data_IF_003639480845
#
_entry.id   IF_003639480845
#
_cell.length_a   1.000
_cell.length_b   1.000
_cell.length_c   1.000
_cell.angle_alpha   90.00
_cell.angle_beta   90.00
_cell.angle_gamma   90.00
#
_symmetry.space_group_name_H-M   'P 1'
#
loop_
_entity.id
_entity.type
_entity.pdbx_description
1 polymer ?
#
# COMPACT_ATOMS: atom_id res chain seq x y z
N UNK A 1 25.32 32.93 -10.95
CA UNK A 1 24.19 33.47 -10.45
C UNK A 1 24.15 33.07 -8.91
N UNK A 2 24.23 33.74 -7.76
CA UNK A 2 24.07 32.77 -6.87
C UNK A 2 22.61 32.48 -6.02
N UNK A 3 22.54 30.86 -5.71
CA UNK A 3 21.03 30.78 -5.59
C UNK A 3 20.66 31.28 -4.14
N UNK A 4 19.89 31.87 -4.28
CA UNK A 4 19.37 32.49 -3.09
C UNK A 4 18.82 32.36 -1.72
N UNK A 5 18.35 30.42 -1.77
CA UNK A 5 17.74 29.85 -1.08
C UNK A 5 19.09 29.18 0.25
N UNK A 6 20.07 28.77 -0.64
CA UNK A 6 21.00 28.40 0.18
C UNK A 6 21.96 29.38 0.72
N UNK A 7 21.90 30.66 0.35
CA UNK A 7 22.43 31.50 1.02
C UNK A 7 21.48 31.71 2.53
N UNK A 8 20.22 31.76 2.28
CA UNK A 8 19.44 31.70 3.00
C UNK A 8 19.86 31.25 4.84
N UNK A 9 20.45 29.96 3.88
CA UNK A 9 20.48 28.36 4.91
C UNK A 9 21.54 28.63 5.44
N UNK A 10 22.86 29.57 5.00
CA UNK A 10 24.20 29.85 5.38
C UNK A 10 24.62 28.43 4.89
N UNK A 11 24.32 27.56 3.68
CA UNK A 11 24.91 26.54 3.30
C UNK A 11 25.38 26.19 1.52
N UNK A 12 26.17 25.44 1.08
CA UNK A 12 26.83 25.42 -0.08
C UNK A 12 25.86 24.79 -0.89
N UNK A 13 25.70 25.49 -2.25
CA UNK A 13 24.84 24.76 -3.53
C UNK A 13 25.07 23.31 -3.54
N UNK A 14 25.94 22.85 -3.04
CA UNK A 14 26.12 21.13 -3.27
C UNK A 14 25.64 20.30 -1.98
N UNK A 15 25.09 21.17 -0.68
CA UNK A 15 25.18 20.88 -0.06
C UNK A 15 24.25 19.79 1.06
N UNK A 16 24.57 18.61 1.17
CA UNK A 16 23.72 17.47 1.53
C UNK A 16 22.32 17.26 1.81
N UNK A 17 21.47 16.96 2.05
CA UNK A 17 19.89 17.01 2.98
C UNK A 17 20.34 16.97 4.23
N UNK A 18 21.01 16.50 5.02
CA UNK A 18 21.53 16.12 6.20
C UNK A 18 22.51 17.42 6.20
N UNK A 19 23.19 18.31 5.73
CA UNK A 19 23.60 19.65 6.00
C UNK A 19 23.22 20.91 5.83
N UNK A 20 21.61 20.72 5.08
CA UNK A 20 20.47 21.62 5.07
C UNK A 20 19.74 21.56 6.34
N UNK A 21 19.28 20.24 6.53
CA UNK A 21 18.88 19.85 8.32
C UNK A 21 19.43 20.28 9.40
N UNK A 22 20.99 20.20 9.12
CA UNK A 22 21.69 20.89 10.29
C UNK A 22 21.32 22.58 10.50
N UNK A 23 21.82 22.82 9.32
CA UNK A 23 21.55 24.46 9.05
C UNK A 23 20.33 25.02 9.97
N UNK A 24 19.70 24.55 9.02
CA UNK A 24 17.83 24.68 9.18
C UNK A 24 17.98 24.68 10.68
N UNK A 25 17.81 23.85 11.68
CA UNK A 25 18.28 23.67 13.13
C UNK A 25 18.45 24.84 14.20
N UNK A 26 20.19 24.89 13.41
CA UNK A 26 20.91 25.75 13.90
C UNK A 26 20.01 27.14 14.10
N UNK A 27 19.55 27.88 12.87
CA UNK A 27 19.48 28.87 12.35
C UNK A 27 17.85 29.25 13.12
N UNK A 28 16.85 28.52 12.79
CA UNK A 28 15.81 27.82 13.41
C UNK A 28 15.57 28.45 15.36
N UNK A 29 16.72 27.78 15.96
CA UNK A 29 17.19 28.04 17.13
C UNK A 29 17.30 29.96 17.67
N UNK A 30 18.27 30.51 16.71
CA UNK A 30 18.82 31.38 16.86
C UNK A 30 17.75 32.59 16.58
N UNK A 31 17.23 32.39 15.59
CA UNK A 31 15.92 32.95 14.95
C UNK A 31 14.47 32.92 15.35
N UNK A 32 14.28 31.95 16.54
CA UNK A 32 12.90 31.40 17.07
C UNK A 32 12.38 32.43 17.95
N UNK A 33 10.87 32.52 17.67
CA UNK A 33 10.70 34.32 18.30
C UNK A 33 10.24 34.35 19.53
N UNK A 34 10.76 32.77 19.93
CA UNK A 34 10.63 32.93 22.04
C UNK A 34 11.78 33.10 22.59
N UNK A 35 12.98 32.96 21.69
CA UNK A 35 14.29 33.27 22.10
C UNK A 35 14.39 34.84 21.50
N UNK A 36 14.15 35.23 20.61
CA UNK A 36 14.29 36.67 19.80
C UNK A 36 13.51 36.91 19.35
N UNK A 37 12.66 38.45 20.25
CA UNK A 37 11.42 38.85 19.81
C UNK A 37 11.65 40.16 19.15
N UNK A 38 12.47 40.22 18.36
CA UNK A 38 12.91 41.79 17.13
C UNK A 38 11.98 41.03 16.24
N UNK A 39 11.25 42.33 15.36
CA UNK A 39 10.72 42.18 14.21
C UNK A 39 11.91 41.54 13.13
N UNK A 40 13.23 41.96 13.38
CA UNK A 40 13.70 41.10 12.13
C UNK A 40 14.17 39.91 12.39
N UNK A 41 14.35 39.40 13.53
CA UNK A 41 14.53 38.03 13.98
C UNK A 41 12.91 36.86 13.57
N UNK A 42 11.95 37.88 13.16
CA UNK A 42 10.58 37.09 13.10
C UNK A 42 10.89 37.03 11.39
N UNK A 43 11.16 37.90 10.89
CA UNK A 43 11.74 38.11 9.11
C UNK A 43 12.33 36.96 8.68
N UNK A 44 13.23 36.91 9.89
CA UNK A 44 14.62 36.16 9.19
C UNK A 44 14.08 34.35 9.39
N UNK A 45 13.12 34.32 10.23
CA UNK A 45 12.59 32.92 10.73
C UNK A 45 11.61 32.45 9.74
N UNK A 46 10.92 33.57 9.41
CA UNK A 46 10.13 32.72 8.26
C UNK A 46 11.08 32.70 7.11
N UNK A 47 11.71 33.08 6.34
CA UNK A 47 12.53 33.55 5.23
C UNK A 47 13.33 31.50 5.70
N UNK A 48 14.02 31.73 6.77
CA UNK A 48 14.67 30.73 6.96
C UNK A 48 13.62 29.37 6.76
N UNK A 49 12.71 28.88 7.11
CA UNK A 49 11.75 28.29 7.02
C UNK A 49 11.05 27.90 6.09
N UNK A 50 10.91 28.98 5.08
CA UNK A 50 10.41 28.71 3.22
C UNK A 50 11.67 28.36 2.39
N UNK A 51 12.93 28.67 2.88
CA UNK A 51 13.91 28.12 2.43
C UNK A 51 14.35 26.98 2.55
N UNK A 52 14.08 25.50 3.86
CA UNK A 52 13.98 24.94 3.93
C UNK A 52 12.80 24.24 3.60
N UNK A 53 11.61 24.32 3.42
CA UNK A 53 10.50 23.51 2.81
C UNK A 53 10.82 23.25 1.63
N UNK A 54 11.34 24.35 0.58
CA UNK A 54 11.97 23.97 -0.89
C UNK A 54 13.23 23.35 -0.87
N UNK A 55 14.21 23.34 -0.18
CA UNK A 55 15.36 22.67 -0.05
C UNK A 55 15.55 21.33 0.46
N UNK A 56 14.37 21.09 1.55
CA UNK A 56 14.33 19.65 2.24
C UNK A 56 13.53 18.89 1.31
N UNK A 57 12.55 18.91 0.73
CA UNK A 57 12.01 18.36 -0.24
C UNK A 57 13.10 17.82 -1.71
N UNK A 58 13.25 16.86 -2.14
CA UNK A 58 13.69 16.65 -3.35
C UNK A 58 13.40 17.02 -4.74
N UNK A 59 12.20 16.92 -4.56
CA UNK A 59 11.94 17.35 -5.99
C UNK A 59 11.56 18.84 -6.11
N UNK A 60 11.42 19.51 -5.10
CA UNK A 60 11.42 21.28 -4.93
C UNK A 60 13.05 21.90 -5.42
N UNK A 61 13.32 20.63 -4.12
CA UNK A 61 15.20 21.31 -4.67
C UNK A 61 15.61 20.79 -5.92
N UNK A 62 14.78 20.09 -6.82
CA UNK A 62 15.83 20.14 -7.97
C UNK A 62 15.38 21.06 -8.91
N UNK A 63 13.42 21.44 -8.68
CA UNK A 63 13.12 22.57 -9.22
C UNK A 63 14.20 24.05 -9.00
N UNK A 64 14.14 24.15 -8.06
CA UNK A 64 15.20 25.43 -7.83
C UNK A 64 16.82 25.27 -8.20
N UNK A 65 16.66 23.77 -7.81
CA UNK A 65 18.01 23.91 -8.49
C UNK A 65 18.38 23.86 -10.36
N UNK A 66 17.82 24.03 -11.20
CA UNK A 66 17.40 23.88 -12.24
C UNK A 66 17.24 25.20 -12.48
N UNK A 67 16.13 26.02 -12.46
CA UNK A 67 15.14 27.28 -13.08
C UNK A 67 15.89 28.75 -11.34
N UNK A 68 16.88 28.48 -10.69
CA UNK A 68 17.12 29.11 -9.47
C UNK A 68 16.68 30.28 -8.96
N UNK A 69 16.49 31.63 -9.08
CA UNK A 69 15.61 32.45 -8.68
C UNK A 69 14.97 33.47 -9.89
N UNK A 70 15.20 32.65 -11.12
CA UNK A 70 14.49 33.14 -12.15
C UNK A 70 12.19 32.61 -11.81
N UNK A 71 12.54 31.67 -10.86
CA UNK A 71 11.39 30.77 -9.99
C UNK A 71 10.34 32.12 -9.03
N UNK A 72 11.20 33.10 -9.31
CA UNK A 72 10.48 34.29 -8.00
C UNK A 72 10.43 35.57 -9.07
N UNK A 73 10.22 35.57 -10.47
CA UNK A 73 10.26 36.65 -11.57
C UNK A 73 11.18 37.46 -11.33
N UNK A 74 12.87 36.51 -11.44
CA UNK A 74 13.86 37.58 -11.42
C UNK A 74 14.18 38.18 -10.58
N UNK A 75 13.81 37.83 -9.49
CA UNK A 75 14.43 38.81 -7.87
C UNK A 75 14.81 37.52 -6.84
N UNK A 76 15.53 38.10 -6.09
CA UNK A 76 16.28 36.91 -4.95
C UNK A 76 15.29 36.51 -4.08
N UNK A 77 14.94 35.19 -3.65
CA UNK A 77 14.13 34.93 -2.39
C UNK A 77 13.71 35.46 -1.20
N UNK A 78 14.76 36.15 -0.87
CA UNK A 78 14.75 37.37 0.48
C UNK A 78 14.30 38.33 -0.07
N UNK A 79 14.39 39.12 -1.43
CA UNK A 79 13.65 40.25 -1.76
C UNK A 79 12.36 39.89 -2.17
N UNK A 80 11.78 38.74 -2.52
CA UNK A 80 10.23 37.73 -3.00
C UNK A 80 9.72 37.98 -1.48
N UNK A 81 10.50 37.35 -0.80
CA UNK A 81 9.97 36.79 0.82
C UNK A 81 9.49 38.35 1.26
N UNK A 82 10.07 39.61 1.24
CA UNK A 82 9.81 40.61 1.43
C UNK A 82 8.63 41.54 1.39
N UNK A 83 8.54 41.19 -0.62
CA UNK A 83 7.55 42.27 -1.13
C UNK A 83 6.52 41.61 -1.25
N UNK A 84 6.27 40.26 -0.29
CA UNK A 84 4.73 39.93 -0.17
C UNK A 84 4.91 40.57 1.34
N UNK A 85 3.71 41.15 1.94
CA UNK A 85 3.54 41.73 2.91
C UNK A 85 3.20 40.80 4.30
N UNK A 86 3.36 40.94 5.18
CA UNK A 86 3.48 39.88 6.66
C UNK A 86 1.90 39.21 6.97
N UNK A 87 1.09 39.41 5.93
CA UNK A 87 -0.66 39.31 5.97
C UNK A 87 -0.92 37.38 4.78
N UNK A 88 -0.19 37.60 3.95
CA UNK A 88 0.18 36.03 2.68
C UNK A 88 1.30 34.94 3.82
N UNK A 89 0.79 33.87 3.84
CA UNK A 89 1.73 32.96 4.31
C UNK A 89 2.05 32.64 2.84
N UNK A 90 3.89 32.75 3.18
CA UNK A 90 4.95 31.97 2.00
C UNK A 90 4.45 30.93 1.70
N UNK A 91 4.25 29.94 2.79
CA UNK A 91 3.91 28.36 2.82
C UNK A 91 2.62 28.21 1.51
N UNK A 92 1.96 29.15 1.34
CA UNK A 92 0.74 28.74 0.90
C UNK A 92 1.30 29.45 -1.06
N UNK A 93 1.98 30.61 -0.76
CA UNK A 93 2.44 30.99 -2.04
C UNK A 93 3.59 30.07 -2.72
N UNK A 94 4.42 29.46 -1.94
CA UNK A 94 4.92 28.66 -2.67
C UNK A 94 4.71 27.45 -2.60
N UNK A 95 3.55 26.69 -1.92
CA UNK A 95 3.00 25.70 -2.54
C UNK A 95 2.19 25.85 -3.84
N UNK A 96 1.72 27.18 -4.21
CA UNK A 96 1.10 27.46 -5.34
C UNK A 96 2.11 27.72 -6.42
N UNK A 97 3.72 27.49 -6.27
CA UNK A 97 4.67 28.02 -7.08
C UNK A 97 5.06 26.84 -7.20
N UNK A 98 5.04 25.97 -6.52
CA UNK A 98 5.84 24.51 -6.23
C UNK A 98 4.70 23.34 -6.18
N UNK A 99 3.50 23.67 -6.26
CA UNK A 99 2.06 23.00 -6.24
C UNK A 99 2.20 22.77 -7.59
N UNK A 100 1.23 21.40 -7.70
CA UNK A 100 0.57 21.02 -8.90
C UNK A 100 -0.29 21.79 -9.84
N UNK A 101 0.64 22.74 -10.64
CA UNK A 101 -0.08 23.30 -12.00
C UNK A 101 0.39 24.66 -11.91
N UNK A 102 1.57 25.23 -10.96
CA UNK A 102 1.52 26.24 -10.84
C UNK A 102 2.94 27.38 -11.92
N UNK A 103 4.02 26.03 -12.18
CA UNK A 103 4.80 26.26 -12.89
C UNK A 103 5.00 26.75 -14.17
N UNK A 104 3.48 25.52 -14.57
CA UNK A 104 3.45 26.14 -16.07
C UNK A 104 2.48 27.17 -16.39
N UNK A 105 1.77 27.86 -15.43
CA UNK A 105 1.29 29.19 -15.71
C UNK A 105 1.99 30.62 -15.47
N UNK A 106 3.00 30.49 -14.22
CA UNK A 106 4.05 31.69 -14.67
C UNK A 106 4.98 32.29 -15.83
N UNK A 107 5.70 31.03 -16.22
CA UNK A 107 6.06 30.81 -17.31
C UNK A 107 5.36 31.25 -18.53
N UNK A 108 3.93 31.14 -18.66
CA UNK A 108 3.42 31.94 -19.57
C UNK A 108 2.96 33.54 -19.39
N UNK A 109 3.07 34.02 -18.82
CA UNK A 109 2.63 35.20 -18.22
C UNK A 109 3.84 36.51 -18.47
N UNK A 110 5.02 36.17 -18.56
CA UNK A 110 6.44 37.14 -18.37
C UNK A 110 7.33 36.72 -19.49
N UNK A 111 6.85 35.97 -20.48
CA UNK A 111 7.85 35.76 -21.82
C UNK A 111 6.98 36.22 -22.94
N UNK A 112 6.64 37.64 -23.00
CA UNK A 112 5.99 38.36 -24.55
C UNK A 112 7.21 38.53 -26.03
N UNK A 113 7.59 36.80 -25.94
CA UNK A 113 8.04 36.76 -27.36
C UNK A 113 8.65 35.10 -27.68
N UNK A 114 7.98 33.98 -27.52
CA UNK A 114 7.65 33.14 -28.07
C UNK A 114 6.63 32.56 -27.88
N UNK A 115 6.31 33.06 -29.33
CA UNK A 115 4.81 31.88 -29.76
C UNK A 115 4.90 30.72 -30.33
N UNK A 116 5.16 29.58 -29.66
CA UNK A 116 5.42 28.42 -30.68
C UNK A 116 5.38 27.03 -30.07
N UNK A 117 5.45 27.10 -28.66
CA UNK A 117 5.68 25.71 -27.41
C UNK A 117 4.22 25.73 -27.21
N UNK A 118 3.09 24.46 -27.64
CA UNK A 118 2.39 24.19 -27.22
C UNK A 118 2.55 22.99 -25.78
N UNK A 119 2.93 23.20 -24.90
CA UNK A 119 2.89 22.57 -23.86
C UNK A 119 1.52 22.07 -23.43
N UNK A 120 0.67 22.11 -24.27
CA UNK A 120 -0.95 21.58 -23.39
C UNK A 120 -0.97 19.86 -23.56
N UNK A 121 0.06 19.17 -23.74
CA UNK A 121 0.40 17.63 -23.78
C UNK A 121 0.89 16.74 -22.64
N UNK A 122 1.92 17.41 -21.80
CA UNK A 122 2.19 16.89 -20.57
C UNK A 122 1.65 16.81 -19.13
N UNK A 123 0.78 15.72 -19.73
CA UNK A 123 0.09 15.06 -18.57
C UNK A 123 1.29 14.08 -18.01
N UNK A 124 1.55 13.99 -17.19
CA UNK A 124 2.67 13.00 -16.58
C UNK A 124 1.77 11.73 -16.98
N UNK A 125 2.16 10.89 -17.76
CA UNK A 125 2.18 9.90 -17.72
C UNK A 125 2.08 8.97 -16.98
N UNK A 126 0.79 8.10 -16.19
CA UNK A 126 1.08 7.36 -15.25
C UNK A 126 1.15 5.88 -15.59
N UNK A 127 2.66 5.82 -15.67
CA UNK A 127 3.11 4.30 -16.35
C UNK A 127 3.34 3.54 -15.06
N UNK A 128 2.59 3.43 -14.18
CA UNK A 128 1.86 2.56 -13.25
C UNK A 128 0.98 1.65 -14.05
N UNK A 129 1.41 0.67 -13.40
CA UNK A 129 -0.13 -0.51 -13.96
C UNK A 129 -0.45 -1.29 -12.74
N UNK A 130 -1.75 -1.35 -12.93
CA UNK A 130 -2.42 -2.17 -11.65
C UNK A 130 -2.81 -3.33 -12.16
N UNK A 131 -2.69 -4.08 -11.98
CA UNK A 131 -3.18 -6.01 -12.24
C UNK A 131 -4.13 -6.41 -10.91
N UNK A 132 -4.37 -7.34 -11.42
CA UNK A 132 -5.35 -8.32 -10.03
C UNK A 132 -5.07 -9.49 -10.22
N UNK A 133 -4.18 -9.78 -9.02
CA UNK A 133 -3.59 -10.93 -8.91
C UNK A 133 -4.80 -12.12 -8.19
N UNK A 134 -4.93 -12.92 -8.80
CA UNK A 134 -5.37 -13.83 -7.60
C UNK A 134 -4.77 -15.25 -6.99
N UNK A 135 -4.97 -15.43 -5.71
CA UNK A 135 -4.54 -16.11 -5.15
C UNK A 135 -5.66 -16.66 -4.56
N UNK A 136 -4.89 -18.23 -4.08
CA UNK A 136 -5.92 -19.16 -3.41
C UNK A 136 -5.80 -18.74 -1.83
N UNK A 137 -6.42 -19.39 -0.88
CA UNK A 137 -7.03 -19.40 0.50
C UNK A 137 -5.09 -19.76 1.25
N UNK A 138 -4.60 -20.79 0.56
CA UNK A 138 -3.83 -21.71 0.89
C UNK A 138 -2.79 -20.57 0.51
N UNK A 139 -2.64 -20.11 -0.55
CA UNK A 139 -1.20 -19.08 -0.89
C UNK A 139 -1.30 -17.74 0.05
N UNK A 140 -1.93 -17.41 0.79
CA UNK A 140 -2.51 -16.36 1.85
C UNK A 140 -2.15 -17.23 3.21
N UNK A 141 -2.02 -18.35 3.31
CA UNK A 141 -1.65 -18.76 4.54
C UNK A 141 -0.11 -19.20 4.74
N UNK A 142 0.50 -19.98 3.52
CA UNK A 142 1.87 -20.57 3.66
C UNK A 142 2.73 -19.48 2.75
N UNK A 143 2.21 -18.45 2.14
CA UNK A 143 3.39 -17.98 1.54
C UNK A 143 3.66 -18.60 0.84
N UNK A 144 3.37 -18.98 -0.70
CA UNK A 144 3.91 -19.71 -2.05
C UNK A 144 4.83 -18.71 -2.70
N UNK A 145 5.69 -19.21 -3.75
CA UNK A 145 5.64 -18.03 -4.20
C UNK A 145 4.66 -18.64 -5.76
N UNK A 146 4.33 -17.69 -6.43
CA UNK A 146 3.14 -17.62 -7.79
C UNK A 146 4.06 -17.01 -8.77
N UNK A 147 4.22 -17.47 -10.19
CA UNK A 147 3.99 -17.35 -10.97
C UNK A 147 3.22 -16.23 -11.86
N UNK A 148 3.70 -15.14 -11.91
CA UNK A 148 3.03 -13.88 -12.65
C UNK A 148 3.53 -13.33 -14.31
N UNK A 149 2.58 -13.12 -14.99
CA UNK A 149 3.27 -13.28 -16.28
C UNK A 149 1.73 -11.85 -16.51
N UNK A 150 2.81 -10.97 -16.85
CA UNK A 150 2.45 -9.26 -17.16
C UNK A 150 3.44 -9.08 -17.94
N UNK A 151 2.32 -8.74 -19.45
CA UNK A 151 3.25 -7.80 -20.82
C UNK A 151 4.26 -8.87 -21.24
N UNK A 152 4.14 -10.03 -21.30
CA UNK A 152 4.79 -11.13 -22.05
C UNK A 152 6.21 -11.05 -21.01
N UNK A 153 6.34 -10.72 -20.05
CA UNK A 153 7.39 -10.81 -18.75
C UNK A 153 6.73 -11.83 -17.88
N UNK A 154 7.27 -12.80 -17.32
CA UNK A 154 6.93 -14.07 -16.30
C UNK A 154 8.12 -13.49 -15.10
N UNK A 155 7.75 -13.52 -14.01
CA UNK A 155 8.14 -13.05 -12.87
C UNK A 155 8.05 -14.26 -11.91
N UNK A 156 8.70 -14.59 -10.54
CA UNK A 156 7.92 -15.57 -9.57
C UNK A 156 7.94 -14.72 -8.30
N UNK A 157 6.48 -13.98 -7.66
CA UNK A 157 6.48 -13.48 -6.83
C UNK A 157 6.05 -14.30 -5.28
N UNK A 158 6.87 -14.07 -4.10
CA UNK A 158 6.38 -14.39 -2.56
C UNK A 158 5.12 -14.25 -2.24
N UNK A 159 4.05 -14.66 -1.72
CA UNK A 159 2.48 -13.95 -1.47
C UNK A 159 3.28 -13.58 0.00
N UNK A 160 2.73 -12.83 0.31
CA UNK A 160 3.29 -12.44 1.62
C UNK A 160 2.08 -13.06 2.78
N UNK A 161 2.06 -13.76 4.02
CA UNK A 161 1.08 -14.61 4.46
C UNK A 161 0.67 -13.39 5.06
N UNK A 162 -0.62 -13.65 5.39
CA UNK A 162 -1.58 -12.72 5.67
C UNK A 162 -2.07 -11.69 5.22
N UNK A 163 -1.77 -11.97 3.81
CA UNK A 163 -2.44 -10.83 2.77
C UNK A 163 -3.74 -10.66 2.71
N UNK A 164 -4.57 -9.56 2.76
CA UNK A 164 -6.31 -9.29 2.76
C UNK A 164 -6.30 -8.90 1.28
N UNK A 165 -7.75 -9.19 1.02
CA UNK A 165 -8.45 -8.93 0.00
C UNK A 165 -8.15 -7.53 -0.53
N UNK A 166 -7.74 -7.55 -1.58
CA UNK A 166 -7.49 -5.93 -2.37
C UNK A 166 -6.42 -5.44 -1.93
N UNK A 167 -5.82 -5.85 -1.23
CA UNK A 167 -3.84 -5.37 -0.83
C UNK A 167 -3.42 -5.28 -2.00
N UNK A 168 -2.63 -4.19 -2.24
CA UNK A 168 -1.80 -3.90 -3.23
C UNK A 168 -0.08 -4.33 -2.75
N UNK A 169 0.29 -5.23 -3.68
CA UNK A 169 1.75 -5.68 -4.12
C UNK A 169 2.13 -4.73 -4.74
N UNK A 170 3.69 -3.66 -4.83
CA UNK A 170 4.39 -3.03 -5.10
C UNK A 170 5.53 -4.10 -6.13
N UNK A 171 5.44 -4.16 -7.30
CA UNK A 171 6.38 -4.72 -8.03
C UNK A 171 7.56 -3.71 -8.80
N UNK A 172 8.31 -3.26 -8.41
CA UNK A 172 9.30 -1.65 -9.06
C UNK A 172 9.66 -2.56 -10.59
N UNK A 173 9.47 -1.10 -10.91
CA UNK A 173 9.88 -1.32 -12.78
C UNK A 173 9.42 -2.45 -13.34
N UNK A 174 7.82 -2.83 -12.76
CA UNK A 174 7.07 -3.82 -14.35
C UNK A 174 5.87 -3.50 -14.62
N UNK A 175 5.94 -1.74 -14.51
CA UNK A 175 4.79 -1.45 -14.86
C UNK A 175 4.64 -0.88 -16.49
N UNK A 176 4.28 0.13 -17.06
CA UNK A 176 4.25 0.52 -18.23
C UNK A 176 6.08 1.13 -18.81
N UNK A 177 5.88 0.82 -19.80
CA UNK A 177 7.63 2.00 -20.93
C UNK A 177 6.56 3.01 -20.93
N UNK A 178 7.50 4.33 -20.57
CA UNK A 178 7.67 5.25 -21.32
C UNK A 178 8.51 5.94 -21.61
N UNK A 179 8.68 6.80 -22.08
CA UNK A 179 9.65 8.19 -22.41
C UNK A 179 10.72 8.01 -21.64
N UNK A 180 10.79 7.90 -20.28
CA UNK A 180 11.35 8.49 -19.59
C UNK A 180 11.53 7.01 -18.25
N UNK A 181 11.09 6.09 -18.69
CA UNK A 181 11.74 4.81 -17.54
C UNK A 181 10.00 3.94 -17.64
N UNK A 182 10.64 3.20 -17.11
CA UNK A 182 9.30 2.14 -16.49
C UNK A 182 8.39 2.54 -15.48
N UNK A 183 7.50 2.43 -15.05
CA UNK A 183 6.96 2.47 -14.15
C UNK A 183 6.54 1.43 -12.69
N UNK A 184 5.57 1.13 -11.92
CA UNK A 184 5.42 0.30 -10.75
C UNK A 184 4.96 -0.50 -11.56
N UNK A 185 4.37 -1.92 -11.57
CA UNK A 185 3.16 -2.80 -11.12
C UNK A 185 2.89 -2.79 -10.03
N UNK A 186 1.55 -2.74 -9.71
CA UNK A 186 0.51 -2.47 -8.66
C UNK A 186 -0.14 -3.72 -8.36
N UNK A 187 0.27 -5.18 -7.91
CA UNK A 187 -0.92 -6.24 -8.11
C UNK A 187 -1.79 -6.29 -7.03
N UNK A 188 -2.80 -6.16 -6.97
CA UNK A 188 -4.19 -5.76 -6.08
C UNK A 188 -4.57 -7.36 -5.68
N UNK A 189 -4.37 -7.89 -4.81
CA UNK A 189 -5.04 -9.29 -4.29
C UNK A 189 -6.22 -9.47 -4.10
N UNK A 190 -6.66 -10.39 -5.21
CA UNK A 190 -7.87 -11.08 -5.22
C UNK A 190 -7.83 -12.90 -4.74
N UNK A 191 -9.00 -12.60 -3.49
CA UNK A 191 -8.22 -14.35 -2.86
C UNK A 191 -10.09 -15.01 -3.40
N UNK A 192 -9.46 -16.31 -4.21
CA UNK A 192 -10.34 -16.93 -5.31
C UNK A 192 -11.18 -17.34 -4.02
N UNK A 193 -12.38 -17.98 -4.52
CA UNK A 193 -13.34 -18.92 -3.53
C UNK A 193 -12.88 -20.14 -3.58
N UNK A 194 -12.75 -20.66 -2.53
CA UNK A 194 -12.52 -22.02 -2.70
C UNK A 194 -13.48 -23.31 -1.84
N UNK A 195 -14.28 -24.28 -3.06
CA UNK A 195 -14.96 -24.92 -1.87
C UNK A 195 -14.88 -26.02 -0.82
N UNK A 196 -13.60 -25.57 -0.63
CA UNK A 196 -12.81 -26.60 0.23
C UNK A 196 -12.39 -25.76 1.28
N UNK A 197 -11.62 -24.48 0.96
CA UNK A 197 -11.13 -23.62 2.07
C UNK A 197 -11.85 -22.33 1.65
N UNK A 198 -12.31 -21.89 2.84
CA UNK A 198 -12.59 -20.36 2.90
C UNK A 198 -11.98 -19.70 3.91
N UNK A 199 -11.74 -18.50 3.83
CA UNK A 199 -11.07 -17.70 4.82
C UNK A 199 -12.04 -16.39 5.34
N UNK A 200 -12.39 -16.77 7.19
CA UNK A 200 -12.93 -15.65 7.86
C UNK A 200 -12.14 -14.67 8.89
N UNK A 201 -11.60 -14.07 7.74
CA UNK A 201 -10.43 -12.79 9.18
C UNK A 201 -9.09 -13.41 8.95
N UNK A 202 -8.66 -14.28 10.24
CA UNK A 202 -7.48 -14.95 10.55
C UNK A 202 -8.11 -16.04 10.67
N UNK A 203 -9.08 -16.61 10.60
CA UNK A 203 -9.52 -18.21 10.43
C UNK A 203 -9.65 -18.88 9.11
N UNK A 204 -9.37 -19.95 9.32
CA UNK A 204 -9.81 -20.83 7.82
C UNK A 204 -10.55 -21.89 8.13
N UNK A 205 -11.82 -21.94 7.42
CA UNK A 205 -12.73 -22.93 7.11
C UNK A 205 -12.46 -23.96 6.12
N UNK A 206 -11.98 -25.40 6.52
CA UNK A 206 -12.19 -26.68 5.76
C UNK A 206 -13.38 -27.25 6.17
N UNK A 207 -13.81 -27.75 4.80
CA UNK A 207 -15.07 -28.33 4.67
C UNK A 207 -14.20 -29.63 4.24
N UNK A 208 -14.99 -30.85 5.41
CA UNK A 208 -15.07 -32.03 5.06
C UNK A 208 -16.00 -33.07 4.81
N UNK A 209 -16.06 -33.93 4.38
CA UNK A 209 -16.75 -34.90 4.05
C UNK A 209 -17.14 -35.92 4.80
N UNK A 210 -18.24 -35.76 5.81
CA UNK A 210 -18.60 -36.59 6.96
C UNK A 210 -19.73 -37.77 6.86
N UNK A 211 -19.73 -38.90 6.56
CA UNK A 211 -20.69 -40.25 6.69
C UNK A 211 -21.81 -39.92 7.09
N UNK A 212 -22.94 -40.10 7.24
CA UNK A 212 -23.96 -40.04 7.48
C UNK A 212 -23.92 -40.70 9.00
N UNK A 213 -24.02 -42.43 8.35
CA UNK A 213 -23.56 -43.62 9.75
C UNK A 213 -22.32 -42.54 10.78
N UNK A 214 -21.07 -41.85 10.88
CA UNK A 214 -20.48 -41.36 11.44
C UNK A 214 -20.80 -40.00 12.13
N UNK A 215 -21.59 -39.64 11.62
CA UNK A 215 -22.30 -38.02 12.12
C UNK A 215 -23.59 -38.65 13.30
N UNK A 216 -24.42 -39.80 12.83
CA UNK A 216 -25.11 -40.56 13.65
C UNK A 216 -24.30 -41.05 15.13
N UNK A 217 -23.71 -41.73 14.96
CA UNK A 217 -23.14 -42.80 16.30
C UNK A 217 -21.59 -41.90 16.76
N UNK A 218 -21.05 -41.45 16.15
CA UNK A 218 -19.30 -40.80 16.20
C UNK A 218 -18.46 -41.86 15.73
N UNK A 219 -17.39 -41.32 15.94
CA UNK A 219 -15.82 -42.31 15.43
C UNK A 219 -15.06 -41.92 15.23
N UNK A 220 -14.20 -41.54 14.44
CA UNK A 220 -13.17 -41.61 14.16
C UNK A 220 -12.73 -41.02 12.61
N UNK A 221 -12.26 -39.87 12.40
CA UNK A 221 -12.03 -40.03 10.84
C UNK A 221 -10.85 -39.29 10.45
N UNK A 222 -10.40 -39.80 8.95
CA UNK A 222 -8.42 -38.59 8.44
C UNK A 222 -9.13 -37.84 8.04
N UNK A 223 -8.72 -36.55 8.21
CA UNK A 223 -8.97 -35.64 7.38
C UNK A 223 -7.52 -35.11 6.45
N UNK A 224 -7.43 -34.82 5.58
CA UNK A 224 -6.28 -34.29 5.17
C UNK A 224 -6.53 -32.50 4.90
N UNK A 225 -5.06 -32.06 5.76
CA UNK A 225 -5.48 -30.54 5.80
C UNK A 225 -4.32 -30.18 4.71
N UNK A 226 -3.70 -28.92 4.21
CA UNK A 226 -2.54 -28.33 3.77
C UNK A 226 -0.84 -28.62 4.83
N UNK A 227 -1.17 -29.46 6.22
CA UNK A 227 -0.19 -29.41 6.10
C UNK A 227 -0.06 -30.71 6.88
N UNK A 228 -0.92 -31.83 7.26
CA UNK A 228 -0.89 -32.94 7.74
C UNK A 228 -2.06 -33.59 7.78
N UNK A 229 -2.09 -34.76 7.10
CA UNK A 229 -3.50 -35.62 7.80
C UNK A 229 -3.83 -35.46 9.44
N UNK A 230 -4.69 -35.23 9.64
CA UNK A 230 -5.68 -35.10 11.18
C UNK A 230 -6.36 -36.26 11.73
N UNK A 231 -6.50 -36.63 12.56
CA UNK A 231 -7.43 -37.91 13.11
C UNK A 231 -8.11 -36.96 13.95
N UNK A 232 -9.49 -37.17 13.84
CA UNK A 232 -10.55 -36.38 14.12
C UNK A 232 -11.58 -37.03 15.08
N UNK A 233 -12.14 -37.25 16.37
CA UNK A 233 -13.13 -37.81 16.73
C UNK A 233 -14.67 -36.99 16.68
N UNK A 234 -15.10 -37.41 16.22
CA UNK A 234 -16.67 -37.41 15.87
C UNK A 234 -17.82 -37.38 16.87
N UNK A 235 -18.40 -36.35 17.97
CA UNK A 235 -19.47 -37.27 18.69
C UNK A 235 -20.72 -37.82 17.69
N UNK A 236 -21.44 -38.73 18.70
CA UNK A 236 -22.80 -38.86 17.88
C UNK A 236 -23.65 -37.70 17.89
N UNK A 237 -24.31 -37.63 16.77
CA UNK A 237 -25.39 -36.59 16.61
C UNK A 237 -24.66 -35.58 16.33
N UNK A 238 -23.70 -35.86 15.21
CA UNK A 238 -23.09 -34.12 14.75
C UNK A 238 -23.62 -33.85 13.52
N UNK A 239 -24.16 -32.26 13.77
CA UNK A 239 -25.02 -31.88 12.96
C UNK A 239 -24.66 -31.20 11.58
N UNK A 240 -25.00 -31.83 10.56
CA UNK A 240 -24.55 -30.47 9.54
C UNK A 240 -24.13 -29.16 9.52
N UNK A 241 -22.91 -28.58 8.88
CA UNK A 241 -22.20 -27.84 8.91
C UNK A 241 -21.48 -27.17 10.53
N UNK A 242 -21.40 -28.08 11.08
CA UNK A 242 -21.29 -27.99 12.73
C UNK A 242 -19.53 -27.97 12.41
N UNK A 243 -19.09 -26.99 13.45
CA UNK A 243 -17.14 -26.78 13.10
C UNK A 243 -16.48 -27.55 14.30
N UNK A 244 -15.58 -28.03 13.56
CA UNK A 244 -14.52 -27.97 14.93
C UNK A 244 -13.23 -27.56 14.85
N UNK A 245 -12.97 -27.15 16.18
CA UNK A 245 -11.89 -25.99 16.26
C UNK A 245 -10.73 -27.03 16.38
N UNK A 246 -9.41 -25.90 15.56
CA UNK A 246 -7.80 -26.48 15.90
C UNK A 246 -7.40 -25.48 16.30
N UNK A 247 -6.77 -25.31 16.97
CA UNK A 247 -6.29 -23.83 17.50
C UNK A 247 -4.95 -23.27 16.94
N UNK A 248 -4.67 -22.45 16.68
CA UNK A 248 -2.84 -21.93 16.69
C UNK A 248 -2.67 -22.88 14.75
N UNK A 249 -4.11 -22.87 14.11
CA UNK A 249 -4.06 -23.48 12.14
C UNK A 249 -4.45 -22.53 11.33
N UNK A 250 -4.32 -20.99 11.75
CA UNK A 250 -5.49 -20.10 10.99
C UNK A 250 -4.12 -19.49 9.94
N UNK A 251 -4.48 -18.44 9.96
CA UNK A 251 -3.38 -17.34 9.10
C UNK A 251 -2.71 -16.26 10.51
N UNK A 252 -1.48 -16.17 10.32
CA UNK A 252 -1.17 -15.42 10.82
C UNK A 252 -1.32 -13.88 10.43
N UNK A 253 -1.48 -13.08 11.36
CA UNK A 253 -1.84 -11.55 11.71
C UNK A 253 -0.66 -10.65 11.29
N UNK A 254 -0.46 -10.31 10.36
CA UNK A 254 1.13 -9.24 10.30
C UNK A 254 1.27 -8.12 11.78
N UNK A 255 0.27 -7.63 11.48
CA UNK A 255 0.01 -6.53 12.36
C UNK A 255 -0.23 -6.80 13.75
N UNK A 256 -1.01 -7.47 14.54
CA UNK A 256 -0.91 -8.03 15.72
C UNK A 256 -0.05 -9.54 16.07
N UNK A 257 0.37 -10.72 15.07
CA UNK A 257 1.63 -11.31 15.20
C UNK A 257 0.53 -12.60 15.63
N UNK A 258 -0.61 -12.17 15.77
CA UNK A 258 -1.82 -13.48 16.49
C UNK A 258 -2.14 -14.53 15.36
N UNK A 259 -2.05 -15.11 15.23
CA UNK A 259 -2.63 -16.88 14.14
C UNK A 259 -3.88 -17.07 14.81
N UNK A 260 -4.99 -17.01 13.73
CA UNK A 260 -6.09 -17.96 14.03
C UNK A 260 -6.28 -18.67 14.07
N UNK A 261 -7.51 -19.54 13.93
CA UNK A 261 -7.74 -21.28 13.81
C UNK A 261 -8.25 -21.26 12.62
N UNK A 262 -7.97 -23.38 12.94
CA UNK A 262 -8.72 -24.01 11.59
C UNK A 262 -9.89 -24.22 12.01
N UNK A 263 -11.59 -24.27 11.42
CA UNK A 263 -12.66 -24.75 11.56
C UNK A 263 -12.80 -26.17 10.48
N UNK A 264 -12.76 -27.00 10.63
CA UNK A 264 -13.07 -28.39 10.38
C UNK A 264 -14.58 -28.67 10.28
N UNK A 265 -15.18 -27.84 9.11
CA UNK A 265 -16.91 -27.99 9.20
C UNK A 265 -17.17 -29.57 8.28
N UNK A 266 -18.15 -29.84 8.94
CA UNK A 266 -19.00 -31.35 8.92
C UNK A 266 -19.86 -30.59 7.52
N UNK A 267 -19.59 -31.54 6.40
CA UNK A 267 -20.42 -31.47 5.14
C UNK A 267 -21.01 -32.94 5.29
N UNK A 268 -22.71 -33.13 5.94
CA UNK A 268 -23.03 -34.46 5.79
C UNK A 268 -23.36 -35.09 4.38
N UNK A 269 -22.25 -36.60 4.22
CA UNK A 269 -22.72 -37.37 3.16
C UNK A 269 -23.65 -38.12 3.24
N UNK A 270 -24.68 -38.52 2.36
CA UNK A 270 -25.78 -39.35 2.40
C UNK A 270 -25.39 -40.43 1.24
N UNK A 271 -25.22 -41.70 2.11
CA UNK A 271 -25.56 -42.70 0.76
C UNK A 271 -26.16 -42.91 0.09
N UNK A 272 -25.92 -43.78 -0.97
CA UNK A 272 -26.93 -43.66 -2.55
C UNK A 272 -27.64 -44.99 -1.71
N UNK A 273 -29.59 -44.58 -1.87
CA UNK A 273 -30.46 -45.32 -1.66
C UNK A 273 -30.49 -46.48 -2.28
N UNK A 274 -29.68 -46.64 -3.52
CA UNK A 274 -29.97 -47.73 -4.32
C UNK A 274 -28.81 -48.92 -3.90
N UNK A 275 -28.13 -48.35 -2.94
CA UNK A 275 -26.93 -49.48 -2.17
C UNK A 275 -27.44 -49.83 -0.84
N UNK A 276 -28.66 -48.94 -0.35
CA UNK A 276 -29.14 -50.03 0.95
C UNK A 276 -29.52 -51.30 0.80
N UNK A 277 -29.95 -52.09 1.51
CA UNK A 277 -30.82 -53.14 1.73
C UNK A 277 -32.19 -52.74 1.85
N UNK A 278 -32.68 -53.66 1.20
CA UNK A 278 -34.72 -53.33 1.13
C UNK A 278 -34.77 -53.77 2.57
N UNK A 279 -34.28 -54.32 3.59
CA UNK A 279 -34.61 -53.83 4.97
C UNK A 279 -34.33 -52.74 5.76
N UNK A 280 -32.74 -52.11 5.52
CA UNK A 280 -32.84 -51.21 5.73
C UNK A 280 -33.32 -49.74 5.57
N UNK A 281 -33.60 -49.81 4.34
CA UNK A 281 -34.36 -48.95 3.57
C UNK A 281 -36.13 -49.01 4.39
N UNK A 282 -36.89 -50.00 4.40
CA UNK A 282 -38.38 -49.94 5.42
C UNK A 282 -38.14 -49.68 6.53
N UNK A 283 -36.56 -50.23 7.13
CA UNK A 283 -36.54 -49.41 8.92
C UNK A 283 -36.42 -48.17 8.48
N UNK A 284 -35.41 -47.23 8.09
CA UNK A 284 -35.75 -46.03 8.02
C UNK A 284 -36.69 -45.21 7.40
N UNK A 285 -37.47 -45.49 6.41
CA UNK A 285 -38.73 -45.16 6.40
C UNK A 285 -39.69 -45.21 7.40
N UNK A 286 -39.62 -46.00 8.07
CA UNK A 286 -40.70 -46.36 9.73
C UNK A 286 -40.15 -45.50 10.71
N UNK A 287 -38.48 -45.17 11.39
CA UNK A 287 -38.30 -45.18 12.09
C UNK A 287 -37.44 -43.62 12.08
N UNK A 288 -37.19 -42.78 11.22
CA UNK A 288 -37.13 -41.37 10.11
C UNK A 288 -37.85 -40.58 9.79
#
# INVERSE_FOLDING_TARGET
MSKSLYQTLNVSENASQDEIKKSYRRLARQYHPDLNKTKEAEEKFKEINAAYEILSDEEKRRQYDQFGDNMFGGQNFSDFARSRGPSEDLDDILSSIFGKGGFSQRFSQNSQGFSGFNFSNFAPENLDLTVTLNVSVLDTLLGNKKQVSVNNETFSLKIPIGVEEGEKIRVRNKGKMGRTGRGDLLLQIHIEEDEMYRREKDDIIQTFDLPLKTALFGGKIEIATWHKTLTLTIPPNTKAMQKFRIKDKGIKNRKTSHVGDLYLQARLILPKTETLSNELKALLEKEL
#
